data_IF_852263096884
#
_entry.id   IF_852263096884
#
_cell.length_a   1.000
_cell.length_b   1.000
_cell.length_c   1.000
_cell.angle_alpha   90.00
_cell.angle_beta   90.00
_cell.angle_gamma   90.00
#
_symmetry.space_group_name_H-M   'P 1'
#
loop_
_entity.id
_entity.type
_entity.pdbx_description
1 polymer ?
#
# COMPACT_ATOMS: atom_id res chain seq x y z
N UNK A 1 -36.85 17.66 -0.91
CA UNK A 1 -36.98 16.55 -0.93
C UNK A 1 -35.92 15.63 -0.02
N UNK A 2 -34.77 15.58 -0.19
CA UNK A 2 -33.32 15.53 0.36
C UNK A 2 -33.56 15.68 2.04
N UNK A 3 -33.87 17.04 2.62
CA UNK A 3 -33.41 17.06 3.44
C UNK A 3 -34.52 16.51 4.52
N UNK A 4 -35.89 15.92 3.98
CA UNK A 4 -36.58 14.99 4.66
C UNK A 4 -36.22 13.92 4.55
N UNK A 5 -35.66 13.24 3.65
CA UNK A 5 -34.93 11.72 3.97
C UNK A 5 -34.14 12.09 4.92
N UNK A 6 -33.10 12.86 4.59
CA UNK A 6 -32.21 13.18 5.48
C UNK A 6 -32.23 13.02 6.87
N UNK A 7 -33.35 13.91 7.39
CA UNK A 7 -33.85 13.83 8.90
C UNK A 7 -34.90 12.96 9.18
N UNK A 8 -35.05 11.43 8.07
CA UNK A 8 -36.09 10.99 8.80
C UNK A 8 -35.15 9.06 8.43
N UNK A 9 -34.02 9.56 8.42
CA UNK A 9 -33.23 8.23 8.41
C UNK A 9 -32.28 8.20 9.69
N UNK A 10 -32.01 6.81 10.42
CA UNK A 10 -31.18 6.51 11.47
C UNK A 10 -29.99 6.71 10.98
N UNK A 11 -29.47 6.29 9.67
CA UNK A 11 -27.69 6.35 9.16
C UNK A 11 -28.09 7.12 8.03
N UNK A 12 -26.77 7.96 8.01
CA UNK A 12 -26.65 8.73 6.67
C UNK A 12 -24.76 8.72 6.37
N UNK A 13 -24.21 8.16 5.16
CA UNK A 13 -23.51 8.11 5.05
C UNK A 13 -22.40 8.74 3.89
N UNK A 14 -21.73 9.81 3.81
CA UNK A 14 -21.19 10.43 3.28
C UNK A 14 -19.70 10.99 3.09
N UNK A 15 -19.46 11.60 2.11
CA UNK A 15 -17.64 12.07 2.46
C UNK A 15 -17.69 13.39 3.61
N UNK A 16 -16.64 13.36 4.00
CA UNK A 16 -16.30 14.63 4.78
C UNK A 16 -17.14 15.79 4.60
N UNK A 17 -16.89 16.17 3.26
CA UNK A 17 -16.18 17.31 2.26
C UNK A 17 -18.06 17.67 1.73
N UNK A 18 -18.77 15.99 1.40
CA UNK A 18 -20.53 16.30 1.00
C UNK A 18 -21.20 16.16 2.40
N UNK A 19 -20.92 15.80 3.22
CA UNK A 19 -21.70 16.04 4.13
C UNK A 19 -22.16 17.17 4.65
N UNK A 20 -20.90 18.29 4.17
CA UNK A 20 -20.92 19.33 4.51
C UNK A 20 -21.75 20.20 3.56
N UNK A 21 -22.96 19.47 2.71
CA UNK A 21 -23.82 20.62 1.68
C UNK A 21 -24.51 21.08 2.30
N UNK A 22 -24.52 22.56 1.89
CA UNK A 22 -25.84 23.63 2.54
C UNK A 22 -27.07 23.32 2.56
N UNK A 23 -27.71 22.07 1.10
CA UNK A 23 -28.67 21.59 0.80
C UNK A 23 -29.22 20.63 1.95
N UNK A 24 -27.90 19.75 2.70
CA UNK A 24 -28.47 19.04 3.50
C UNK A 24 -28.66 19.46 5.47
N UNK A 25 -28.36 20.77 5.10
CA UNK A 25 -28.30 21.70 6.61
C UNK A 25 -28.23 21.15 7.73
N UNK A 26 -26.89 20.47 7.81
CA UNK A 26 -26.49 19.50 8.80
C UNK A 26 -26.58 20.29 10.16
N UNK A 27 -26.09 21.91 10.02
CA UNK A 27 -26.15 22.42 11.51
C UNK A 27 -27.50 22.85 11.91
N UNK A 28 -28.52 22.24 11.49
CA UNK A 28 -29.79 22.14 11.86
C UNK A 28 -30.38 20.60 12.04
N UNK A 29 -29.70 19.95 11.97
CA UNK A 29 -29.73 18.38 12.12
C UNK A 29 -28.72 17.55 13.11
N UNK A 30 -29.13 17.36 14.51
CA UNK A 30 -28.30 17.47 15.07
C UNK A 30 -27.82 15.71 15.55
N UNK A 31 -26.66 14.85 15.16
CA UNK A 31 -27.02 13.64 15.35
C UNK A 31 -26.31 13.62 16.60
N UNK A 32 -27.04 11.98 17.47
CA UNK A 32 -26.38 11.69 18.46
C UNK A 32 -25.03 11.46 18.42
N UNK A 33 -24.69 10.44 17.09
CA UNK A 33 -23.23 10.14 16.87
C UNK A 33 -22.99 10.72 15.79
N UNK A 34 -21.68 10.95 15.49
CA UNK A 34 -21.06 10.54 14.43
C UNK A 34 -19.50 10.17 13.97
N UNK A 35 -19.28 9.20 13.19
CA UNK A 35 -18.53 8.19 12.93
C UNK A 35 -17.75 8.65 11.94
N UNK A 36 -16.37 8.91 12.00
CA UNK A 36 -15.63 8.98 10.68
C UNK A 36 -14.37 7.73 10.87
N UNK A 37 -14.22 7.20 9.51
CA UNK A 37 -13.45 6.32 9.23
C UNK A 37 -12.13 6.93 8.51
N UNK A 38 -11.56 6.20 8.70
CA UNK A 38 -9.98 6.51 8.01
C UNK A 38 -9.31 7.89 8.37
N UNK A 39 -9.90 8.15 9.72
CA UNK A 39 -9.77 9.96 10.24
C UNK A 39 -8.65 10.02 9.97
N UNK A 40 -7.16 9.24 9.89
CA UNK A 40 -6.16 9.44 10.26
C UNK A 40 -5.71 10.66 8.63
N UNK A 41 -6.01 10.22 7.51
CA UNK A 41 -6.19 10.73 6.43
C UNK A 41 -7.04 11.62 6.43
N UNK A 42 -7.79 12.57 7.09
CA UNK A 42 -8.73 13.61 6.63
C UNK A 42 -8.02 14.85 7.36
N UNK A 43 -8.19 15.88 6.40
CA UNK A 43 -7.33 17.23 6.73
C UNK A 43 -8.09 17.76 7.95
N UNK A 44 -7.12 18.89 8.84
CA UNK A 44 -7.83 19.46 9.64
C UNK A 44 -9.43 19.73 9.72
N UNK A 45 -9.80 20.84 8.26
CA UNK A 45 -10.63 21.48 7.98
C UNK A 45 -11.88 20.34 7.12
N UNK A 46 -11.33 19.44 6.61
CA UNK A 46 -12.52 18.35 6.42
C UNK A 46 -12.98 17.65 7.25
N UNK A 47 -12.24 16.88 8.68
CA UNK A 47 -12.83 16.34 9.52
C UNK A 47 -13.89 17.13 10.73
N UNK A 48 -13.44 18.97 10.68
CA UNK A 48 -14.90 19.55 11.40
C UNK A 48 -15.69 19.87 10.57
N UNK A 49 -15.92 19.66 9.37
CA UNK A 49 -17.39 19.37 8.79
C UNK A 49 -18.10 18.85 9.08
N UNK A 50 -17.92 17.42 9.85
CA UNK A 50 -18.06 16.44 10.07
C UNK A 50 -18.63 16.60 11.23
N UNK A 51 -17.48 16.59 11.96
CA UNK A 51 -17.94 16.89 14.15
C UNK A 51 -18.58 17.94 14.26
N UNK A 52 -18.58 18.74 13.27
CA UNK A 52 -20.00 19.79 14.18
C UNK A 52 -21.46 19.37 13.71
N UNK A 53 -21.71 18.50 13.12
CA UNK A 53 -23.14 17.39 12.63
C UNK A 53 -23.13 16.29 14.19
N UNK A 54 -22.43 16.24 15.11
CA UNK A 54 -22.88 14.95 16.58
C UNK A 54 -22.53 15.61 17.52
N UNK A 55 -23.15 15.25 18.33
CA UNK A 55 -23.06 15.45 19.83
C UNK A 55 -21.54 14.42 20.43
N UNK A 56 -21.01 13.08 19.84
CA UNK A 56 -20.42 12.40 20.26
C UNK A 56 -19.59 12.38 18.92
N UNK A 57 -18.54 12.14 19.06
CA UNK A 57 -17.48 11.61 18.00
C UNK A 57 -16.75 10.34 18.41
N UNK A 58 -16.65 9.24 17.44
CA UNK A 58 -15.82 8.17 17.30
C UNK A 58 -14.99 8.11 15.77
N UNK A 59 -13.49 8.70 16.34
CA UNK A 59 -12.75 8.59 14.84
C UNK A 59 -11.92 7.39 14.90
N UNK A 60 -11.84 6.18 13.46
CA UNK A 60 -11.68 5.31 13.18
C UNK A 60 -10.55 5.45 12.33
N UNK A 61 -9.55 5.10 12.59
CA UNK A 61 -8.04 5.55 11.50
C UNK A 61 -6.87 4.20 12.03
N UNK A 62 -5.80 5.04 11.16
CA UNK A 62 -4.55 4.58 11.74
C UNK A 62 -3.47 5.62 11.18
N UNK A 63 -2.75 6.31 12.33
CA UNK A 63 -1.98 6.67 12.59
C UNK A 63 -0.65 6.59 11.46
N UNK A 64 -0.21 5.36 11.09
CA UNK A 64 0.63 4.71 11.03
C UNK A 64 0.39 4.36 9.33
N UNK A 65 -0.88 4.72 8.37
CA UNK A 65 -0.71 4.43 7.09
C UNK A 65 -0.89 6.13 6.88
N UNK A 66 -1.67 5.93 5.55
CA UNK A 66 -1.17 7.58 4.96
C UNK A 66 -1.52 8.94 5.58
N UNK A 67 -1.04 9.63 6.12
CA UNK A 67 -1.47 10.91 6.26
C UNK A 67 -2.22 12.07 5.73
N UNK A 68 -2.67 12.97 6.05
CA UNK A 68 -3.32 13.97 5.06
C UNK A 68 -2.44 14.64 4.24
N UNK A 69 -3.27 14.87 3.12
CA UNK A 69 -2.36 15.12 1.86
C UNK A 69 -1.76 16.42 2.04
N UNK A 70 -0.91 17.46 2.40
CA UNK A 70 -0.88 18.82 2.30
C UNK A 70 0.40 18.96 1.00
N UNK A 71 -0.03 19.99 0.28
CA UNK A 71 0.50 21.01 -0.72
C UNK A 71 1.70 21.39 0.01
N UNK A 72 3.51 20.71 -0.32
CA UNK A 72 4.56 21.51 0.00
C UNK A 72 4.53 23.03 0.15
N UNK A 73 4.11 23.33 -1.05
CA UNK A 73 3.77 25.10 -1.15
C UNK A 73 3.07 25.32 0.22
N UNK A 74 1.84 24.60 0.25
CA UNK A 74 1.04 25.63 1.95
C UNK A 74 2.07 24.69 2.94
N UNK A 75 2.89 23.84 3.63
CA UNK A 75 3.24 23.39 4.10
C UNK A 75 4.71 24.13 4.53
N UNK A 76 5.39 24.96 3.38
CA UNK A 76 6.05 26.31 3.77
C UNK A 76 5.36 27.51 4.30
N UNK A 77 4.17 27.68 3.49
CA UNK A 77 3.63 28.89 4.06
C UNK A 77 3.00 28.84 4.95
N UNK A 78 2.93 28.03 5.60
CA UNK A 78 1.50 27.34 7.03
C UNK A 78 3.12 27.78 8.31
N UNK A 79 4.27 26.78 7.90
CA UNK A 79 5.68 26.87 8.58
C UNK A 79 6.26 28.47 9.07
N UNK A 80 5.81 29.23 7.90
CA UNK A 80 6.55 30.27 7.80
C UNK A 80 5.79 31.18 8.61
N UNK A 81 4.31 31.21 8.33
CA UNK A 81 3.28 32.47 8.91
C UNK A 81 3.22 32.08 10.56
N UNK A 82 3.25 30.64 10.81
CA UNK A 82 2.57 30.16 12.34
C UNK A 82 4.25 30.30 12.85
N UNK A 83 5.54 30.37 12.67
CA UNK A 83 6.91 30.38 13.14
C UNK A 83 7.12 28.65 13.82
N UNK A 84 6.25 28.17 13.18
CA UNK A 84 6.21 26.31 13.65
C UNK A 84 7.16 26.15 12.42
N UNK A 85 8.20 24.52 13.13
CA UNK A 85 8.29 23.70 12.55
C UNK A 85 7.70 22.77 11.54
N UNK A 86 7.64 22.17 10.20
CA UNK A 86 7.20 21.33 9.36
C UNK A 86 6.48 20.05 9.63
N UNK A 87 7.18 19.49 11.15
CA UNK A 87 6.61 17.82 11.22
C UNK A 87 5.33 18.38 11.84
N UNK A 88 4.89 19.23 12.39
CA UNK A 88 3.34 19.65 13.46
C UNK A 88 2.32 19.18 12.41
N UNK A 89 2.96 19.75 11.14
CA UNK A 89 1.87 19.63 10.04
C UNK A 89 1.68 18.35 9.58
N UNK A 90 2.12 17.10 9.90
CA UNK A 90 2.51 16.00 9.88
C UNK A 90 1.56 15.12 10.45
N UNK A 91 1.58 15.16 11.57
CA UNK A 91 0.81 14.98 12.86
C UNK A 91 -0.84 15.17 12.07
N UNK A 92 -1.68 13.87 12.07
CA UNK A 92 -3.12 14.11 11.79
C UNK A 92 -3.94 14.44 13.43
N UNK A 93 -5.51 15.65 13.35
CA UNK A 93 -5.68 15.78 14.09
C UNK A 93 -6.62 14.13 14.97
N UNK A 94 -6.38 12.98 13.70
CA UNK A 94 -6.89 12.11 14.48
C UNK A 94 -5.67 11.01 15.42
N UNK A 95 -4.19 11.53 15.04
CA UNK A 95 -3.19 11.15 15.88
C UNK A 95 -3.01 11.37 16.89
N UNK A 96 -3.30 13.01 17.28
CA UNK A 96 -3.49 14.24 18.75
C UNK A 96 -4.78 13.62 19.12
N UNK A 97 -5.92 13.41 18.55
CA UNK A 97 -6.76 13.07 19.56
C UNK A 97 -6.51 11.69 20.06
N UNK A 98 -6.30 10.66 19.29
CA UNK A 98 -5.81 9.36 20.05
C UNK A 98 -4.76 9.17 21.46
N UNK A 99 -4.09 10.28 20.96
CA UNK A 99 -2.93 10.23 22.12
C UNK A 99 -3.57 10.95 23.42
N UNK A 100 -4.24 11.58 23.11
CA UNK A 100 -4.86 12.99 24.51
C UNK A 100 -6.13 11.72 25.05
N UNK A 101 -6.62 10.93 24.35
CA UNK A 101 -7.77 10.35 24.49
C UNK A 101 -7.10 8.84 25.61
N UNK A 102 -6.27 8.39 24.85
CA UNK A 102 -5.72 7.07 25.47
C UNK A 102 -6.52 6.18 24.56
N UNK A 103 -6.44 6.02 23.22
CA UNK A 103 -7.48 5.54 22.37
C UNK A 103 -6.84 4.07 22.59
N UNK A 104 -7.86 3.27 21.79
CA UNK A 104 -8.00 1.98 21.62
C UNK A 104 -7.51 1.41 19.95
N UNK A 105 -6.40 0.76 20.74
CA UNK A 105 -5.92 0.11 19.29
C UNK A 105 -6.31 -1.41 19.58
N UNK A 106 -6.74 -1.63 18.24
CA UNK A 106 -7.22 -3.05 17.72
C UNK A 106 -6.07 -4.01 17.59
N UNK A 107 -5.50 -5.06 17.80
CA UNK A 107 -4.03 -5.61 17.82
C UNK A 107 -4.15 -6.43 17.05
N UNK A 108 -5.59 -7.57 16.15
CA UNK A 108 -5.83 -8.47 15.88
C UNK A 108 -6.35 -8.17 14.19
N UNK A 109 -5.32 -9.18 13.36
CA UNK A 109 -5.67 -8.71 11.83
C UNK A 109 -6.67 -10.14 10.98
N UNK A 110 -7.27 -9.33 10.18
CA UNK A 110 -8.02 -10.73 9.64
C UNK A 110 -7.83 -10.67 7.83
N UNK A 111 -7.24 -9.99 7.71
CA UNK A 111 -6.78 -10.22 6.03
C UNK A 111 -5.12 -10.93 5.54
N UNK A 112 -4.52 -10.35 6.47
CA UNK A 112 -3.00 -11.09 5.94
C UNK A 112 -3.13 -12.55 6.39
N UNK A 113 -2.09 -13.29 5.25
CA UNK A 113 -1.64 -14.59 6.17
C UNK A 113 -0.75 -14.21 6.96
N UNK A 114 -0.15 -15.31 8.05
CA UNK A 114 0.72 -14.50 9.13
C UNK A 114 2.27 -14.31 8.72
N UNK A 115 2.88 -15.04 7.37
CA UNK A 115 3.81 -14.42 7.17
C UNK A 115 4.11 -13.27 6.61
N UNK A 116 2.98 -12.45 6.20
CA UNK A 116 2.63 -11.14 5.33
C UNK A 116 2.64 -10.19 6.84
N UNK A 117 1.41 -10.91 7.67
CA UNK A 117 1.18 -9.98 9.36
C UNK A 117 2.48 -9.81 9.80
N UNK A 118 3.14 -10.86 10.10
CA UNK A 118 4.58 -10.57 10.62
C UNK A 118 5.51 -9.87 10.37
N UNK A 119 5.16 -9.63 8.86
CA UNK A 119 6.78 -8.63 8.07
C UNK A 119 5.99 -7.38 8.50
N UNK A 120 4.61 -7.33 8.39
CA UNK A 120 3.61 -5.74 8.70
C UNK A 120 4.06 -5.21 10.20
N UNK A 121 3.70 -6.30 11.16
CA UNK A 121 3.93 -6.21 12.45
C UNK A 121 5.09 -5.98 13.11
N UNK A 122 6.46 -6.14 12.42
CA UNK A 122 7.37 -5.79 13.21
C UNK A 122 8.16 -4.81 12.77
N UNK A 123 7.66 -4.52 10.95
CA UNK A 123 8.23 -3.41 10.21
C UNK A 123 7.30 -1.97 11.02
N UNK A 124 6.29 -2.04 11.67
CA UNK A 124 5.07 -1.02 11.17
C UNK A 124 4.55 -0.93 12.68
N UNK A 125 4.74 -1.87 13.36
CA UNK A 125 3.50 -1.94 14.64
C UNK A 125 4.35 -1.74 16.03
N UNK A 126 5.20 -2.66 15.56
CA UNK A 126 5.71 -3.45 16.97
C UNK A 126 6.05 -2.67 18.15
N UNK A 127 6.89 -0.95 17.49
CA UNK A 127 6.97 -0.24 18.13
C UNK A 127 5.76 -0.05 19.39
N UNK A 128 5.07 0.43 18.84
CA UNK A 128 3.58 0.89 19.35
C UNK A 128 2.71 -0.21 19.95
N UNK A 129 2.75 -1.29 19.71
CA UNK A 129 1.44 -2.37 20.19
C UNK A 129 2.43 -3.47 20.77
N UNK A 130 3.77 -3.79 20.60
CA UNK A 130 4.41 -4.97 20.30
C UNK A 130 3.98 -5.79 19.56
N UNK A 131 2.93 -6.39 19.04
CA UNK A 131 2.93 -7.49 17.97
C UNK A 131 1.20 -7.05 17.42
N UNK A 132 1.61 -7.32 16.31
CA UNK A 132 -0.02 -7.13 15.28
C UNK A 132 -0.21 -8.63 15.48
N UNK A 133 -1.63 -9.39 16.25
CA UNK A 133 -1.58 -10.91 15.69
C UNK A 133 -2.33 -10.84 14.22
N UNK A 134 -2.10 -12.18 13.48
CA UNK A 134 -2.67 -12.83 12.37
C UNK A 134 -3.39 -13.52 12.86
N UNK A 135 -4.86 -13.79 12.51
CA UNK A 135 -6.02 -14.49 12.57
C UNK A 135 -5.67 -15.99 11.20
N UNK A 136 -5.24 -15.28 10.19
CA UNK A 136 -4.85 -16.21 9.33
C UNK A 136 -3.51 -16.54 9.76
N UNK A 137 -3.30 -18.12 9.54
CA UNK A 137 -2.36 -18.67 9.95
C UNK A 137 -1.61 -19.00 8.52
N UNK A 138 -2.49 -19.89 7.44
CA UNK A 138 -2.26 -20.47 5.71
C UNK A 138 -2.57 -19.74 5.01
N UNK A 139 -1.97 -20.14 4.29
CA UNK A 139 -2.93 -19.71 2.82
C UNK A 139 -3.56 -21.06 2.31
N UNK A 140 -4.32 -20.99 1.47
CA UNK A 140 -5.15 -21.98 0.69
C UNK A 140 -4.26 -23.18 0.13
N UNK A 141 -3.87 -24.43 -0.40
CA UNK A 141 -3.08 -25.41 -0.28
C UNK A 141 -2.24 -25.09 -1.72
N UNK A 142 -2.93 -24.33 -2.64
CA UNK A 142 -3.00 -24.64 -4.50
C UNK A 142 -2.13 -23.33 -4.41
N UNK A 143 -1.80 -22.08 -3.86
CA UNK A 143 -1.28 -21.32 -3.81
C UNK A 143 0.52 -22.03 -3.30
N UNK A 144 0.93 -23.05 -2.87
CA UNK A 144 2.18 -23.97 -2.29
C UNK A 144 2.26 -24.51 -4.05
N UNK A 145 1.06 -24.88 -5.18
CA UNK A 145 1.59 -25.07 -6.09
C UNK A 145 2.25 -24.22 -7.36
N UNK A 146 1.79 -23.38 -6.55
CA UNK A 146 2.14 -22.19 -7.97
C UNK A 146 3.57 -21.97 -7.84
N UNK A 147 3.85 -21.25 -9.56
CA UNK A 147 5.45 -22.05 -10.00
C UNK A 147 5.95 -20.46 -9.30
N UNK A 148 7.52 -20.23 -9.32
CA UNK A 148 8.19 -19.68 -8.60
C UNK A 148 7.97 -18.53 -9.59
N UNK A 149 7.82 -17.04 -9.45
CA UNK A 149 8.52 -16.69 -7.96
C UNK A 149 7.24 -16.62 -6.91
N UNK A 150 6.42 -17.30 -6.99
CA UNK A 150 4.88 -17.23 -6.28
C UNK A 150 4.58 -18.10 -5.36
N UNK A 151 5.68 -19.38 -5.28
CA UNK A 151 5.66 -20.53 -4.47
C UNK A 151 6.43 -20.14 -3.31
N UNK A 152 6.19 -18.83 -3.04
CA UNK A 152 6.33 -18.59 -1.79
C UNK A 152 5.34 -17.40 -1.31
N UNK A 153 5.24 -16.98 -0.32
CA UNK A 153 4.03 -15.92 0.84
C UNK A 153 4.58 -14.28 0.89
N UNK A 154 5.89 -14.75 0.77
CA UNK A 154 6.48 -13.42 0.36
C UNK A 154 8.02 -13.30 -0.30
N UNK A 155 8.27 -13.03 -1.28
CA UNK A 155 9.09 -12.58 -2.29
C UNK A 155 9.42 -11.58 -2.72
N UNK A 156 11.06 -11.29 -2.32
CA UNK A 156 11.18 -10.33 -3.19
C UNK A 156 12.57 -10.63 -4.08
N UNK A 157 12.02 -9.80 -5.29
CA UNK A 157 13.04 -10.00 -6.22
C UNK A 157 13.86 -8.99 -6.62
N UNK A 158 15.30 -8.72 -6.50
CA UNK A 158 16.34 -8.15 -6.60
C UNK A 158 16.55 -7.69 -8.12
N UNK A 159 15.61 -6.34 -8.51
CA UNK A 159 15.59 -5.93 -10.04
C UNK A 159 17.01 -4.94 -10.04
N UNK A 160 17.95 -5.06 -9.28
CA UNK A 160 19.68 -4.25 -9.30
C UNK A 160 19.97 -4.53 -10.76
N UNK A 161 20.58 -3.64 -11.04
CA UNK A 161 21.50 -3.88 -12.59
C UNK A 161 22.78 -4.15 -12.54
N UNK A 162 23.10 -4.88 -13.46
CA UNK A 162 24.79 -5.52 -13.23
C UNK A 162 25.17 -4.95 -13.65
N UNK A 163 25.15 -3.50 -14.13
CA UNK A 163 25.92 -2.06 -13.93
C UNK A 163 26.16 -1.63 -12.95
N UNK A 164 26.70 -1.29 -11.80
CA UNK A 164 27.20 -0.67 -10.45
C UNK A 164 26.68 0.52 -10.93
N UNK A 165 26.22 1.30 -12.20
CA UNK A 165 25.84 2.53 -12.19
C UNK A 165 24.30 2.61 -11.90
N UNK A 166 23.59 1.47 -11.71
CA UNK A 166 21.96 1.19 -11.80
C UNK A 166 21.30 1.99 -12.23
N UNK A 167 21.68 2.45 -13.71
CA UNK A 167 20.99 3.93 -14.12
C UNK A 167 19.28 3.20 -15.13
N UNK A 168 18.62 2.52 -14.58
CA UNK A 168 17.33 1.50 -15.03
C UNK A 168 16.71 2.36 -14.79
N UNK A 169 16.40 3.40 -13.99
CA UNK A 169 15.67 4.73 -13.55
C UNK A 169 15.98 5.86 -14.67
N UNK A 170 14.54 5.88 -15.51
CA UNK A 170 14.48 6.62 -16.47
C UNK A 170 13.82 7.55 -15.87
N UNK A 171 14.30 9.07 -16.66
CA UNK A 171 13.20 10.65 -15.73
C UNK A 171 12.75 10.71 -17.38
N UNK A 172 11.39 10.30 -17.72
CA UNK A 172 10.67 10.81 -19.04
C UNK A 172 9.93 12.00 -18.29
N UNK A 173 10.17 12.99 -18.38
CA UNK A 173 9.23 14.43 -18.24
C UNK A 173 9.33 14.36 -16.78
N UNK A 174 10.20 14.21 -16.14
CA UNK A 174 10.22 14.92 -14.61
C UNK A 174 9.97 13.45 -14.12
N UNK A 175 9.16 12.14 -14.33
CA UNK A 175 9.13 11.60 -13.62
C UNK A 175 9.46 10.24 -13.95
N UNK A 176 9.47 9.10 -12.79
CA UNK A 176 10.38 8.28 -12.69
C UNK A 176 9.73 6.63 -12.89
N UNK A 177 10.53 5.99 -13.69
CA UNK A 177 10.04 4.34 -14.10
C UNK A 177 11.51 3.57 -14.39
N UNK A 178 11.27 2.14 -14.06
CA UNK A 178 12.44 0.95 -14.34
C UNK A 178 12.17 0.31 -15.26
N UNK A 179 12.20 0.17 -16.57
CA UNK A 179 12.55 -1.16 -17.17
C UNK A 179 11.90 -2.24 -17.45
N UNK A 180 13.40 -2.36 -16.41
CA UNK A 180 13.47 -4.05 -15.88
C UNK A 180 12.72 -3.83 -14.58
N UNK A 181 12.23 -3.36 -14.02
CA UNK A 181 11.06 -3.81 -13.27
C UNK A 181 9.39 -4.35 -14.13
N UNK A 182 9.85 -3.55 -15.25
CA UNK A 182 8.53 -3.94 -15.86
C UNK A 182 8.67 -5.19 -16.80
N UNK A 183 9.81 -5.94 -16.95
CA UNK A 183 10.26 -7.22 -17.66
C UNK A 183 10.10 -7.83 -16.58
N UNK A 184 11.07 -7.87 -15.56
CA UNK A 184 10.69 -8.85 -14.34
C UNK A 184 9.24 -8.95 -13.97
N UNK A 185 8.55 -7.90 -13.90
CA UNK A 185 7.10 -8.03 -13.47
C UNK A 185 6.50 -8.86 -14.55
N UNK A 186 6.42 -8.55 -15.97
CA UNK A 186 6.01 -9.38 -16.95
C UNK A 186 6.52 -10.94 -16.88
N UNK A 187 7.96 -11.05 -16.62
CA UNK A 187 8.16 -12.37 -16.48
C UNK A 187 7.07 -13.44 -15.23
N UNK A 188 7.02 -12.61 -14.38
CA UNK A 188 6.43 -13.25 -13.12
C UNK A 188 5.01 -13.30 -13.89
N UNK A 189 4.37 -12.31 -13.94
CA UNK A 189 3.09 -12.62 -14.60
C UNK A 189 2.61 -13.56 -15.27
N UNK A 190 3.61 -13.90 -16.60
CA UNK A 190 3.71 -15.10 -17.30
C UNK A 190 3.61 -16.20 -16.71
N UNK A 191 4.53 -16.63 -15.99
CA UNK A 191 4.83 -17.73 -14.82
C UNK A 191 3.37 -18.25 -14.46
N UNK A 192 1.81 -17.29 -14.32
CA UNK A 192 1.01 -17.43 -13.75
C UNK A 192 -0.22 -17.38 -15.01
N UNK A 193 0.28 -17.84 -16.56
CA UNK A 193 -0.30 -17.45 -17.28
C UNK A 193 -0.95 -19.02 -17.93
N UNK A 194 -1.12 -20.06 -17.08
CA UNK A 194 -1.16 -20.95 -17.14
C UNK A 194 -3.63 -21.17 -16.94
N UNK A 195 -3.81 -22.47 -18.04
CA UNK A 195 -5.17 -22.48 -17.60
C UNK A 195 -5.61 -23.17 -16.64
N UNK A 196 -5.12 -23.68 -16.01
CA UNK A 196 -5.30 -23.73 -14.41
C UNK A 196 -5.21 -22.98 -13.29
N UNK A 197 -3.88 -22.47 -13.21
CA UNK A 197 -3.90 -21.25 -12.49
C UNK A 197 -4.98 -19.87 -12.78
N UNK A 198 -5.10 -19.68 -13.71
CA UNK A 198 -6.41 -19.11 -14.19
C UNK A 198 -7.73 -19.46 -13.64
N UNK A 199 -7.88 -20.69 -13.97
CA UNK A 199 -9.01 -21.36 -13.14
C UNK A 199 -8.77 -20.70 -11.87
N UNK A 200 -7.75 -21.21 -10.79
CA UNK A 200 -7.96 -20.95 -9.40
C UNK A 200 -8.30 -19.39 -8.83
N UNK A 201 -7.61 -18.60 -9.93
CA UNK A 201 -7.48 -17.37 -9.96
C UNK A 201 -8.89 -16.51 -9.93
N UNK A 202 -9.67 -16.91 -10.94
CA UNK A 202 -11.15 -16.92 -11.20
C UNK A 202 -11.98 -17.32 -9.88
N UNK A 203 -11.64 -18.42 -9.26
CA UNK A 203 -12.77 -18.94 -7.97
C UNK A 203 -12.06 -17.74 -7.12
N UNK A 204 -11.49 -16.82 -6.88
CA UNK A 204 -11.25 -15.65 -5.86
C UNK A 204 -11.99 -14.84 -6.10
N UNK A 205 -12.55 -14.67 -7.20
CA UNK A 205 -13.47 -13.35 -7.68
C UNK A 205 -14.93 -12.89 -7.22
N UNK A 206 -14.92 -11.65 -5.97
CA UNK A 206 -15.64 -11.58 -5.36
C UNK A 206 -16.71 -10.55 -6.03
N UNK A 207 -17.98 -10.34 -5.79
CA UNK A 207 -18.19 -8.93 -6.11
C UNK A 207 -17.47 -7.35 -5.61
N UNK A 208 -17.38 -8.00 -4.44
CA UNK A 208 -16.24 -6.93 -3.64
C UNK A 208 -14.57 -6.91 -3.78
N UNK A 209 -14.04 -7.64 -4.14
CA UNK A 209 -12.94 -8.33 -5.08
C UNK A 209 -12.65 -8.57 -6.18
N UNK A 210 -13.28 -7.87 -7.20
CA UNK A 210 -13.18 -8.38 -8.64
C UNK A 210 -11.91 -9.07 -9.17
N UNK A 211 -10.52 -8.29 -8.75
CA UNK A 211 -9.67 -8.64 -8.97
C UNK A 211 -9.25 -9.22 -7.96
N UNK A 212 -8.32 -10.66 -8.56
CA UNK A 212 -7.08 -11.11 -7.64
C UNK A 212 -5.89 -10.87 -7.30
N UNK A 213 -5.24 -10.10 -8.28
CA UNK A 213 -3.62 -9.53 -9.01
C UNK A 213 -4.07 -7.99 -8.93
N UNK A 214 -3.57 -8.03 -7.16
CA UNK A 214 -3.08 -6.26 -7.78
C UNK A 214 -1.64 -5.82 -7.80
N UNK A 215 -1.31 -4.90 -8.65
CA UNK A 215 -0.20 -3.99 -8.75
C UNK A 215 -0.08 -2.54 -8.57
N UNK A 216 0.60 -2.86 -7.33
CA UNK A 216 0.94 -0.96 -6.56
C UNK A 216 2.35 -0.81 -7.27
N UNK A 217 2.18 0.39 -7.88
CA UNK A 217 3.87 1.36 -8.31
C UNK A 217 3.50 2.29 -7.28
N UNK A 218 5.08 2.66 -6.65
CA UNK A 218 4.84 4.04 -6.16
C UNK A 218 5.14 5.38 -7.01
N UNK A 219 5.29 4.88 -8.36
CA UNK A 219 5.29 6.00 -9.41
C UNK A 219 4.31 5.83 -10.78
N UNK A 220 3.65 7.26 -11.21
CA UNK A 220 2.25 7.25 -12.06
C UNK A 220 3.04 6.87 -13.33
N UNK A 221 4.01 7.23 -13.53
CA UNK A 221 4.95 6.52 -15.07
C UNK A 221 5.31 5.04 -15.07
N UNK A 222 5.65 4.72 -14.15
CA UNK A 222 5.76 3.23 -13.90
C UNK A 222 4.40 2.39 -14.00
N UNK A 223 3.11 2.77 -13.49
CA UNK A 223 1.67 2.47 -13.82
C UNK A 223 1.64 2.55 -15.69
N UNK A 224 2.09 3.84 -15.87
CA UNK A 224 1.65 3.72 -17.38
C UNK A 224 2.39 2.66 -18.13
N UNK A 225 3.65 2.76 -17.82
CA UNK A 225 4.99 1.65 -18.38
C UNK A 225 4.16 0.25 -18.51
N UNK A 226 3.80 -0.32 -17.02
CA UNK A 226 3.44 -1.13 -16.97
C UNK A 226 1.76 -1.49 -17.61
N UNK A 227 0.81 -0.54 -17.36
CA UNK A 227 -0.40 -1.23 -18.60
C UNK A 227 0.09 -1.41 -19.87
N UNK A 228 0.70 -0.09 -20.66
CA UNK A 228 1.29 -0.49 -21.92
C UNK A 228 2.31 -1.90 -21.80
N UNK A 229 2.84 -2.05 -21.06
CA UNK A 229 3.47 -3.57 -21.46
C UNK A 229 2.36 -5.10 -21.57
N UNK A 230 1.45 -4.74 -20.29
CA UNK A 230 0.77 -6.25 -20.26
C UNK A 230 -0.23 -5.89 -21.63
N UNK A 231 -0.99 -4.76 -21.85
CA UNK A 231 -1.76 -4.76 -23.12
C UNK A 231 -1.17 -4.81 -24.66
N UNK A 232 0.16 -5.22 -24.71
CA UNK A 232 0.91 -5.01 -25.65
C UNK A 232 0.94 -6.84 -25.87
N UNK A 233 1.24 -7.92 -24.14
CA UNK A 233 1.59 -8.69 -24.48
C UNK A 233 0.96 -9.95 -24.90
N UNK A 234 0.69 -10.43 -26.18
CA UNK A 234 -0.75 -11.65 -26.42
C UNK A 234 -0.91 -12.35 -25.20
N UNK A 235 0.09 -13.18 -24.72
CA UNK A 235 -0.05 -14.06 -23.25
C UNK A 235 -0.86 -13.39 -21.82
N UNK A 236 -0.87 -12.37 -22.00
CA UNK A 236 -1.39 -11.58 -20.61
C UNK A 236 -3.05 -11.21 -21.56
N UNK A 237 -3.64 -11.98 -21.88
CA UNK A 237 -4.99 -11.37 -22.50
C UNK A 237 -6.03 -11.67 -21.41
N UNK A 238 -5.69 -13.25 -21.12
CA UNK A 238 -6.60 -13.70 -20.23
C UNK A 238 -6.20 -13.70 -18.63
N UNK A 239 -5.26 -12.76 -18.27
CA UNK A 239 -4.84 -12.20 -17.18
C UNK A 239 -5.06 -10.63 -16.93
N UNK A 240 -5.28 -9.67 -18.19
CA UNK A 240 -5.99 -8.83 -18.09
C UNK A 240 -7.05 -8.39 -17.22
N UNK A 241 -8.42 -9.13 -17.31
CA UNK A 241 -9.26 -9.17 -16.63
C UNK A 241 -9.12 -9.42 -14.81
N UNK A 242 -8.20 -9.98 -14.44
CA UNK A 242 -8.04 -10.24 -13.40
C UNK A 242 -6.89 -9.45 -12.63
N UNK A 243 -6.34 -8.51 -13.24
CA UNK A 243 -5.38 -7.59 -12.66
C UNK A 243 -6.02 -6.00 -12.60
N UNK A 244 -5.32 -5.28 -11.23
CA UNK A 244 -5.66 -3.97 -11.54
C UNK A 244 -4.06 -3.52 -11.10
N UNK A 245 -4.38 -2.11 -11.55
CA UNK A 245 -2.92 -1.63 -11.53
C UNK A 245 -3.19 0.04 -10.87
N UNK A 246 -2.49 0.33 -10.08
CA UNK A 246 -2.57 1.37 -9.60
C UNK A 246 -1.04 2.74 -8.49
N UNK A 247 -1.55 3.32 -8.29
CA UNK A 247 -0.35 3.89 -7.26
C UNK A 247 -1.17 3.60 -6.20
N UNK A 248 0.29 3.92 -4.87
CA UNK A 248 -0.52 3.30 -3.79
C UNK A 248 -1.19 4.41 -2.80
N UNK A 249 -1.18 5.87 -3.59
CA UNK A 249 -1.95 6.71 -2.66
C UNK A 249 -3.63 6.20 -2.99
N UNK A 250 -3.55 5.82 -4.32
CA UNK A 250 -5.02 5.76 -4.63
C UNK A 250 -5.55 4.20 -4.64
N UNK A 251 -4.58 2.88 -4.06
CA UNK A 251 -4.84 2.03 -3.78
C UNK A 251 -5.58 1.43 -2.46
N UNK A 252 -5.74 2.81 -1.42
CA UNK A 252 -6.38 2.51 0.21
C UNK A 252 -7.55 1.92 -0.03
N UNK A 253 -7.75 2.04 1.06
CA UNK A 253 -9.08 0.66 1.39
C UNK A 253 -9.34 -0.26 0.45
N UNK A 254 -8.30 -0.84 -0.84
CA UNK A 254 -8.37 -2.20 -1.47
C UNK A 254 -7.85 -3.34 -0.69
N UNK A 255 -7.84 -4.28 -1.30
CA UNK A 255 -7.03 -5.66 -1.15
C UNK A 255 -7.43 -6.79 -2.07
N UNK A 256 -5.92 -7.27 -2.33
CA UNK A 256 -6.38 -8.22 -3.24
C UNK A 256 -5.50 -9.56 -2.94
N UNK A 257 -5.83 -10.89 -3.42
CA UNK A 257 -5.19 -11.97 -2.96
C UNK A 257 -3.81 -11.99 -3.06
N UNK A 258 -3.26 -11.41 -4.49
CA UNK A 258 -1.64 -11.62 -4.71
C UNK A 258 -1.58 -10.20 -4.87
N UNK A 259 -0.69 -9.22 -4.47
CA UNK A 259 -0.01 -7.97 -4.52
C UNK A 259 1.49 -8.08 -5.18
N UNK A 260 1.69 -7.28 -6.34
CA UNK A 260 2.99 -6.79 -6.57
C UNK A 260 2.99 -5.37 -6.47
N UNK A 261 4.38 -4.83 -5.62
CA UNK A 261 4.74 -3.79 -5.29
C UNK A 261 6.04 -3.57 -5.96
N UNK A 262 6.22 -2.96 -7.25
CA UNK A 262 7.25 -1.91 -8.02
C UNK A 262 7.70 -0.47 -7.16
N UNK A 263 8.97 -0.95 -7.18
CA UNK A 263 9.36 0.36 -5.75
C UNK A 263 10.27 1.50 -6.99
N UNK A 264 10.66 0.84 -8.15
CA UNK A 264 11.58 1.65 -9.39
C UNK A 264 12.70 2.36 -8.76
N UNK A 265 12.80 2.79 -7.83
CA UNK A 265 14.22 2.90 -7.88
C UNK A 265 15.44 2.82 -7.68
N UNK A 266 16.34 2.74 -8.30
CA UNK A 266 17.62 2.16 -8.50
C UNK A 266 18.41 3.59 -9.08
N UNK A 267 19.32 4.25 -8.28
CA UNK A 267 20.09 4.98 -8.67
C UNK A 267 21.75 4.78 -8.36
N UNK A 268 22.39 5.49 -8.96
CA UNK A 268 24.00 5.84 -7.90
C UNK A 268 24.23 6.05 -6.35
N UNK A 269 23.65 7.18 -6.76
CA UNK A 269 23.47 8.25 -5.18
C UNK A 269 22.82 7.48 -3.98
N UNK A 270 21.81 6.53 -4.37
CA UNK A 270 21.25 5.82 -3.35
C UNK A 270 20.17 6.82 -2.76
N UNK A 271 19.44 7.68 -3.53
CA UNK A 271 18.10 8.35 -3.49
C UNK A 271 16.95 7.94 -3.27
N UNK A 272 16.56 7.61 -2.20
CA UNK A 272 14.83 7.04 -2.39
C UNK A 272 14.09 7.71 -2.62
N UNK A 273 14.02 8.90 -2.59
CA UNK A 273 12.99 10.13 -3.39
C UNK A 273 12.06 9.86 -1.77
N UNK A 274 10.25 9.81 -2.59
CA UNK A 274 9.57 9.39 -1.36
C UNK A 274 9.03 8.19 -0.97
N UNK A 275 10.31 7.40 -1.35
CA UNK A 275 10.08 5.70 -0.40
C UNK A 275 10.57 6.16 0.91
N UNK A 276 11.22 7.11 1.14
CA UNK A 276 11.35 7.31 2.74
C UNK A 276 9.92 7.19 3.24
N UNK A 277 8.60 7.75 2.81
CA UNK A 277 7.42 8.01 3.29
C UNK A 277 6.44 6.25 3.91
N UNK A 278 7.39 5.75 5.03
CA UNK A 278 6.53 4.45 6.07
C UNK A 278 5.52 4.22 5.83
N UNK A 279 4.56 5.65 5.90
CA UNK A 279 2.62 5.15 5.80
C UNK A 279 2.58 4.30 4.39
N UNK A 280 3.39 5.01 3.40
CA UNK A 280 2.50 4.71 2.04
C UNK A 280 3.44 3.06 1.77
N UNK A 281 4.72 2.80 2.25
CA UNK A 281 5.35 1.20 2.35
C UNK A 281 4.44 0.25 3.25
N UNK A 282 3.82 0.60 4.19
CA UNK A 282 2.61 -0.13 5.18
C UNK A 282 1.24 -0.12 4.42
N UNK A 283 1.26 0.89 3.83
CA UNK A 283 -0.01 0.66 3.19
C UNK A 283 0.03 -0.54 2.03
N UNK A 284 1.32 -0.21 1.20
CA UNK A 284 1.62 -1.05 -0.17
C UNK A 284 1.09 -2.27 -0.09
N UNK A 285 2.36 -2.84 1.37
CA UNK A 285 2.31 -4.44 1.54
C UNK A 285 1.15 -4.67 1.97
N UNK A 286 0.10 -4.41 2.92
CA UNK A 286 -0.49 -4.66 3.58
C UNK A 286 -1.65 -5.03 2.84
N UNK A 287 -1.72 -4.70 1.51
CA UNK A 287 -2.89 -4.80 0.77
C UNK A 287 -2.87 -6.34 0.46
N UNK A 288 -1.52 -6.77 0.85
CA UNK A 288 -1.94 -8.49 0.35
C UNK A 288 -2.56 -9.47 1.31
N UNK A 289 -3.57 -10.13 0.78
CA UNK A 289 -3.82 -10.90 1.17
C UNK A 289 -2.97 -12.60 1.24
N UNK A 290 -2.56 -13.15 0.41
CA UNK A 290 -1.76 -14.41 0.01
C UNK A 290 -0.20 -14.46 -0.15
N UNK A 291 -0.41 -13.77 -1.17
CA UNK A 291 1.00 -13.54 -2.04
C UNK A 291 1.68 -12.07 -1.75
N UNK A 292 2.64 -11.96 -1.75
CA UNK A 292 3.23 -10.28 -1.97
C UNK A 292 4.83 -10.36 -2.67
N UNK A 293 4.42 -10.00 -3.62
CA UNK A 293 6.02 -10.21 -4.43
C UNK A 293 6.69 -8.53 -4.52
N UNK A 294 8.05 -8.12 -3.98
CA UNK A 294 8.04 -7.21 -4.22
C UNK A 294 9.06 -6.74 -5.46
N UNK A 295 9.17 -6.01 -6.10
CA UNK A 295 10.06 -5.62 -7.17
C UNK A 295 11.25 -4.67 -6.90
N UNK A 296 12.54 -4.77 -5.99
CA UNK A 296 13.18 -3.48 -5.96
C UNK A 296 14.73 -4.02 -6.05
N UNK A 297 15.39 -2.91 -5.94
CA UNK A 297 16.90 -3.03 -6.50
C UNK A 297 17.62 -3.34 -4.86
N UNK A 298 17.71 -4.91 -4.59
CA UNK A 298 18.43 -4.80 -3.02
C UNK A 298 19.60 -3.70 -3.00
N UNK A 299 20.33 -3.42 -3.53
CA UNK A 299 21.86 -2.26 -3.87
C UNK A 299 21.03 -1.16 -3.55
N UNK A 300 19.69 -0.75 -3.07
CA UNK A 300 19.40 0.38 -2.07
C UNK A 300 18.83 0.25 -0.46
N UNK A 301 18.69 -0.74 -0.31
CA UNK A 301 18.26 -1.26 0.96
C UNK A 301 19.03 -1.58 2.03
N UNK A 302 20.23 -2.49 1.39
CA UNK A 302 20.72 -3.31 2.21
C UNK A 302 22.11 -2.61 2.99
N UNK A 303 22.70 -1.35 2.80
CA UNK A 303 23.57 -0.79 3.34
C UNK A 303 23.02 0.45 3.35
N UNK A 304 22.87 1.44 2.51
CA UNK A 304 22.82 3.00 2.53
C UNK A 304 20.93 3.25 3.31
N UNK A 305 20.50 3.15 3.26
CA UNK A 305 18.96 3.00 3.29
C UNK A 305 18.72 2.00 4.61
N UNK A 306 19.03 1.30 5.36
CA UNK A 306 18.38 0.21 6.39
C UNK A 306 18.17 0.44 7.23
N UNK A 307 18.24 2.40 7.71
CA UNK A 307 17.44 2.80 8.53
C UNK A 307 15.96 3.27 7.76
N UNK A 308 15.50 2.65 6.92
CA UNK A 308 14.85 3.65 6.31
C UNK A 308 13.16 2.02 5.92
N UNK A 309 12.05 2.64 6.60
CA UNK A 309 11.04 1.02 6.62
C UNK A 309 11.27 0.28 5.33
N UNK A 310 11.94 0.45 4.01
CA UNK A 310 12.54 -0.22 3.23
C UNK A 310 13.47 -1.17 3.92
N UNK A 311 14.44 -0.17 4.08
CA UNK A 311 15.68 -0.83 4.88
C UNK A 311 15.05 -2.12 5.87
N UNK A 312 14.09 -1.89 7.01
CA UNK A 312 14.14 -2.84 7.78
C UNK A 312 12.66 -3.69 7.05
N UNK A 313 12.04 -3.55 5.91
CA UNK A 313 11.21 -4.66 5.16
C UNK A 313 12.34 -5.72 4.86
N UNK A 314 13.60 -5.27 4.03
CA UNK A 314 14.35 -6.11 3.09
C UNK A 314 15.31 -6.78 4.28
N UNK A 315 15.77 -6.05 5.34
CA UNK A 315 16.18 -6.74 6.61
C UNK A 315 15.71 -7.87 7.03
N UNK A 316 14.11 -7.62 7.26
CA UNK A 316 13.34 -8.46 7.83
C UNK A 316 13.00 -9.88 7.01
N UNK A 317 13.17 -9.83 5.44
CA UNK A 317 12.54 -10.89 4.92
C UNK A 317 14.25 -11.18 4.83
N UNK A 318 15.17 -10.79 4.54
CA UNK A 318 17.06 -11.03 4.39
C UNK A 318 17.13 -11.77 5.68
N UNK A 319 16.44 -11.76 6.66
CA UNK A 319 16.73 -12.35 8.01
C UNK A 319 16.07 -14.24 7.87
N UNK A 320 14.37 -13.67 7.31
CA UNK A 320 13.80 -14.86 7.56
C UNK A 320 14.20 -16.08 6.64
N UNK A 321 14.94 -15.20 5.20
CA UNK A 321 15.52 -16.42 3.82
C UNK A 321 16.74 -16.80 5.03
N UNK A 322 17.57 -16.12 5.87
CA UNK A 322 18.95 -16.88 6.43
C UNK A 322 18.35 -17.50 7.45
N UNK A 323 17.65 -18.09 7.60
CA UNK A 323 16.89 -19.38 8.99
C UNK A 323 16.40 -20.15 8.00
N UNK A 324 16.33 -20.27 6.65
CA UNK A 324 16.11 -21.29 6.04
C UNK A 324 14.87 -21.09 5.74
N UNK A 325 13.09 -19.96 6.65
CA UNK A 325 11.79 -19.97 7.02
C UNK A 325 11.43 -20.03 5.43
N UNK A 326 10.40 -21.14 5.25
CA UNK A 326 9.55 -21.58 4.41
C UNK A 326 8.84 -20.68 3.42
N UNK A 327 8.48 -19.74 4.40
CA UNK A 327 7.65 -18.87 3.44
C UNK A 327 7.97 -17.37 2.80
N UNK A 328 9.33 -17.23 3.01
CA UNK A 328 10.54 -16.34 2.86
C UNK A 328 11.06 -16.96 1.22
N UNK A 329 11.33 -15.88 0.26
CA UNK A 329 12.60 -15.82 -0.69
C UNK A 329 13.13 -14.64 -1.18
N UNK A 330 14.47 -14.97 -1.38
CA UNK A 330 14.83 -13.54 -2.23
C UNK A 330 15.67 -14.11 -3.66
N UNK A 331 14.53 -13.64 -5.11
CA UNK A 331 15.81 -13.87 -5.97
C UNK A 331 16.16 -12.96 -6.42
N UNK A 332 17.50 -13.51 -7.52
CA UNK A 332 18.09 -12.25 -8.65
C UNK A 332 16.84 -12.58 -9.50
N UNK A 333 16.88 -11.18 -10.14
CA UNK A 333 15.90 -10.42 -10.97
C UNK A 333 16.70 -11.25 -12.29
N UNK A 334 18.31 -11.19 -12.50
CA UNK A 334 18.85 -12.23 -13.88
C UNK A 334 18.59 -13.26 -13.63
N UNK A 335 18.28 -13.97 -13.14
CA UNK A 335 17.67 -15.19 -12.98
C UNK A 335 16.80 -15.58 -13.93
N UNK A 336 15.30 -14.96 -13.61
CA UNK A 336 14.54 -14.61 -14.16
C UNK A 336 14.15 -13.78 -15.23
N UNK A 337 15.25 -13.39 -15.73
CA UNK A 337 15.20 -12.64 -17.26
C UNK A 337 15.67 -13.45 -18.23
N UNK A 338 15.93 -15.38 -17.77
CA UNK A 338 17.16 -15.81 -18.80
C UNK A 338 18.60 -15.18 -18.84
N UNK A 339 18.64 -14.04 -18.90
CA UNK A 339 20.17 -13.31 -18.90
C UNK A 339 21.22 -14.59 -18.62
N UNK A 340 21.70 -15.60 -18.84
CA UNK A 340 22.44 -16.11 -18.36
C UNK A 340 23.88 -15.37 -19.34
N UNK A 341 24.38 -14.73 -18.94
CA UNK A 341 25.73 -14.05 -18.79
C UNK A 341 26.94 -15.48 -19.92
#
# INVERSE_FOLDING_TARGET
FDRFMFKSKRLVCGTLVGVGNRRLELAESSFDWVIVDEAGRAQAAELMVALQSGKRVLLVGDHKQLPPFYHQQHLKLASKKLELGKGIFYESDFERAFKATGGVTLDTQYRMVEPIGELVSECFYAQDIGKLHSSRKVSPDWYSELPSPWNKTVTWIDSSSPNEAGAEEQKGNGRYYNQREVRLLLEALQSLSSDDCIAQLEQTITTEQPYPIGIITMYRQQKEEIDNAISRAEWAALLRGLIKIDTVDSYQGQENKIIILSLVRDNPNKLQGFLRDAPRINVAISRAQERLLILGARRMWSKTNNDSALGNVHEFISKQVAVDEPNYQILCGQSLLGDNN
#
